data_IF_778648117155
#
_entry.id   IF_778648117155
#
_cell.length_a   1.000
_cell.length_b   1.000
_cell.length_c   1.000
_cell.angle_alpha   90.00
_cell.angle_beta   90.00
_cell.angle_gamma   90.00
#
_symmetry.space_group_name_H-M   'P 1'
#
loop_
_entity.id
_entity.type
_entity.pdbx_description
1 polymer ?
#
# COMPACT_ATOMS: atom_id res chain seq x y z
N UNK A 1 -15.90 15.69 -14.58
CA UNK A 1 -16.84 16.43 -15.00
C UNK A 1 -18.39 16.81 -15.33
N UNK A 2 -18.55 15.80 -14.38
CA UNK A 2 -20.31 16.90 -13.71
C UNK A 2 -20.16 18.09 -12.84
N UNK A 3 -19.59 18.64 -12.86
CA UNK A 3 -19.65 19.83 -11.81
C UNK A 3 -19.08 20.95 -12.91
N UNK A 4 -19.08 21.33 -14.12
CA UNK A 4 -18.73 22.04 -15.36
C UNK A 4 -20.29 22.48 -16.44
N UNK A 5 -21.06 23.13 -16.26
CA UNK A 5 -22.26 23.34 -17.16
C UNK A 5 -21.16 24.34 -18.23
N UNK A 6 -20.80 23.72 -19.21
CA UNK A 6 -20.09 24.56 -20.32
C UNK A 6 -18.62 24.31 -21.40
N UNK A 7 -18.50 23.93 -22.18
CA UNK A 7 -17.08 23.27 -22.83
C UNK A 7 -16.78 21.86 -22.74
N UNK A 8 -17.44 21.12 -22.20
CA UNK A 8 -16.68 19.52 -22.21
C UNK A 8 -15.81 18.83 -23.16
N UNK A 9 -15.87 19.39 -24.52
CA UNK A 9 -14.66 19.50 -25.45
C UNK A 9 -13.43 19.80 -24.88
N UNK A 10 -13.12 21.10 -24.22
CA UNK A 10 -12.06 21.47 -23.56
C UNK A 10 -11.83 20.68 -22.24
N UNK A 11 -12.41 19.81 -21.47
CA UNK A 11 -11.83 18.86 -20.55
C UNK A 11 -11.46 17.75 -20.42
N UNK A 12 -9.89 18.11 -20.03
CA UNK A 12 -9.31 16.34 -20.48
C UNK A 12 -9.34 15.94 -18.84
N UNK A 13 -9.23 14.79 -18.81
CA UNK A 13 -9.15 13.85 -17.30
C UNK A 13 -7.89 13.33 -17.53
N UNK A 14 -6.58 13.69 -16.92
CA UNK A 14 -5.61 13.26 -16.62
C UNK A 14 -5.93 12.04 -15.61
N UNK A 15 -6.02 10.60 -15.50
CA UNK A 15 -5.46 9.90 -14.62
C UNK A 15 -4.18 10.00 -13.17
N UNK A 16 -4.08 9.77 -12.16
CA UNK A 16 -2.78 9.54 -11.63
C UNK A 16 -1.95 8.24 -12.55
N UNK A 17 -0.67 9.20 -12.72
CA UNK A 17 0.25 7.91 -13.30
C UNK A 17 1.11 8.06 -12.38
N UNK A 18 2.65 7.54 -12.18
CA UNK A 18 3.84 7.17 -12.15
C UNK A 18 4.78 6.85 -12.77
N UNK A 19 6.20 7.40 -12.57
CA UNK A 19 7.37 7.21 -13.17
C UNK A 19 8.00 6.25 -13.13
N UNK A 20 7.56 4.91 -14.07
CA UNK A 20 8.65 3.46 -13.67
C UNK A 20 9.39 3.64 -14.08
N UNK A 21 9.71 4.14 -14.40
CA UNK A 21 11.66 4.46 -13.96
C UNK A 21 12.57 4.60 -12.74
N UNK A 22 11.73 5.90 -12.24
CA UNK A 22 12.09 5.99 -11.08
C UNK A 22 12.45 5.01 -10.02
N UNK A 23 10.71 4.48 -9.93
CA UNK A 23 10.32 3.39 -9.10
C UNK A 23 10.28 2.08 -9.84
N UNK A 24 11.31 0.61 -9.67
CA UNK A 24 11.70 -0.05 -9.91
C UNK A 24 11.22 -1.38 -9.02
N UNK A 25 10.56 -2.37 -9.50
CA UNK A 25 10.85 -3.68 -8.99
C UNK A 25 12.10 -4.10 -8.04
N UNK A 26 12.13 -4.17 -6.54
CA UNK A 26 13.17 -4.14 -5.88
C UNK A 26 13.37 -5.69 -5.64
N UNK A 27 14.55 -5.33 -4.53
CA UNK A 27 15.22 -7.11 -4.09
C UNK A 27 14.25 -7.20 -2.63
N UNK A 28 13.53 -7.87 -1.76
CA UNK A 28 13.04 -7.95 -0.71
C UNK A 28 14.11 -8.01 0.34
N UNK A 29 15.17 -8.43 0.05
CA UNK A 29 16.91 -8.77 0.76
C UNK A 29 17.46 -7.62 0.69
N UNK A 30 17.41 -6.09 0.21
CA UNK A 30 17.74 -5.06 0.15
C UNK A 30 18.61 -4.96 1.48
N UNK A 31 20.01 -3.81 1.55
CA UNK A 31 20.28 -3.35 2.73
C UNK A 31 19.37 -2.75 3.88
N UNK A 32 18.57 -2.00 3.19
CA UNK A 32 17.15 -1.29 4.10
C UNK A 32 16.60 -2.32 4.75
N UNK A 33 16.42 -3.78 4.44
CA UNK A 33 15.51 -4.39 5.25
C UNK A 33 16.49 -4.75 6.73
N UNK A 34 17.76 -4.87 6.82
CA UNK A 34 18.99 -5.08 7.76
C UNK A 34 18.90 -3.85 8.55
N UNK A 35 18.76 -2.69 8.22
CA UNK A 35 18.63 -1.42 9.01
C UNK A 35 17.67 -0.83 9.67
N UNK A 36 16.00 -1.42 9.28
CA UNK A 36 14.98 -1.55 9.49
C UNK A 36 14.96 -2.70 10.94
N UNK A 37 16.34 -3.21 11.15
CA UNK A 37 15.58 -4.55 12.43
C UNK A 37 15.14 -5.38 11.84
N UNK A 38 14.69 -5.69 10.73
CA UNK A 38 13.70 -6.89 10.09
C UNK A 38 14.48 -7.83 9.61
N UNK A 39 14.06 -9.36 9.92
CA UNK A 39 15.02 -10.77 9.38
C UNK A 39 14.82 -10.79 8.04
N UNK A 40 14.13 -12.61 7.90
CA UNK A 40 13.46 -13.19 6.79
C UNK A 40 12.26 -13.34 6.84
N UNK A 41 11.62 -12.82 7.88
CA UNK A 41 9.76 -13.14 7.77
C UNK A 41 9.01 -12.33 7.21
N UNK A 42 7.86 -12.61 6.79
CA UNK A 42 7.12 -11.94 5.57
C UNK A 42 6.74 -10.34 6.84
N UNK A 43 6.87 -9.61 5.69
CA UNK A 43 6.84 -8.20 5.63
C UNK A 43 5.80 -7.16 4.97
N UNK A 44 4.93 -7.27 6.10
CA UNK A 44 3.89 -6.25 5.86
C UNK A 44 3.97 -4.54 5.87
N UNK A 45 3.85 -3.75 4.86
CA UNK A 45 4.46 -2.72 5.32
C UNK A 45 3.53 -1.32 4.98
N UNK A 46 3.30 0.00 5.45
CA UNK A 46 2.33 1.01 5.39
C UNK A 46 4.00 1.83 4.69
N UNK A 47 3.62 2.74 3.81
CA UNK A 47 4.51 3.99 4.31
C UNK A 47 3.42 5.10 3.48
N UNK A 48 4.03 6.34 4.01
CA UNK A 48 2.95 7.36 3.80
C UNK A 48 2.45 8.13 4.82
N UNK A 49 1.93 9.41 4.59
CA UNK A 49 1.16 9.97 5.67
C UNK A 49 0.81 9.27 7.15
N UNK A 50 0.63 9.72 8.41
CA UNK A 50 0.48 8.46 9.14
C UNK A 50 -1.01 9.35 10.02
N UNK A 51 -1.86 9.98 9.46
CA UNK A 51 -2.95 10.36 9.68
C UNK A 51 -4.12 9.76 10.46
N UNK A 52 -5.47 10.41 10.86
CA UNK A 52 -6.13 9.77 11.37
C UNK A 52 -7.27 9.08 10.21
N UNK A 53 -7.11 9.91 8.26
CA UNK A 53 -7.63 9.40 7.87
C UNK A 53 -7.41 7.79 7.20
N UNK A 54 -6.36 7.26 7.36
CA UNK A 54 -5.62 5.85 7.17
C UNK A 54 -5.84 5.11 7.91
N UNK A 55 -6.87 4.51 8.50
CA UNK A 55 -7.24 3.52 9.74
C UNK A 55 -6.14 2.00 9.71
N UNK A 56 -5.08 3.06 10.32
CA UNK A 56 -3.22 2.39 11.01
C UNK A 56 -3.21 1.50 11.70
N UNK A 57 -4.68 1.66 13.22
CA UNK A 57 -5.04 0.25 13.97
C UNK A 57 -5.75 -0.96 13.34
N UNK A 58 -5.39 -1.30 12.23
CA UNK A 58 -5.65 -2.55 11.36
C UNK A 58 -4.50 -3.01 11.37
N UNK A 59 -3.13 -2.23 11.28
CA UNK A 59 -2.06 -3.01 11.45
C UNK A 59 -1.43 -3.62 12.55
N UNK A 60 -1.63 -2.83 13.57
CA UNK A 60 -1.51 -3.23 15.14
C UNK A 60 -2.61 -4.31 15.61
N UNK A 61 -3.38 -4.20 15.13
CA UNK A 61 -4.61 -5.33 15.12
C UNK A 61 -3.97 -6.53 15.16
N UNK A 62 -3.72 -6.76 13.54
CA UNK A 62 -3.00 -7.58 12.42
C UNK A 62 -1.88 -8.37 13.28
N UNK A 63 -1.16 -7.30 13.63
CA UNK A 63 0.06 -7.56 14.23
C UNK A 63 0.10 -8.41 15.40
N UNK A 64 -0.88 -8.46 16.25
CA UNK A 64 -1.78 -8.83 17.69
C UNK A 64 -1.68 -10.82 17.37
N UNK A 65 -2.37 -10.59 15.85
CA UNK A 65 -3.06 -12.31 15.36
C UNK A 65 -1.86 -12.98 14.54
N UNK A 66 -1.04 -12.27 13.97
CA UNK A 66 0.17 -13.07 13.48
C UNK A 66 1.71 -12.69 14.06
N UNK A 67 1.91 -12.95 15.08
CA UNK A 67 2.88 -12.80 15.54
C UNK A 67 4.28 -13.09 14.99
N UNK A 68 3.92 -14.08 13.66
CA UNK A 68 5.48 -14.56 12.79
C UNK A 68 5.34 -13.42 11.15
N UNK A 69 4.66 -12.16 11.57
CA UNK A 69 4.96 -11.38 10.00
C UNK A 69 5.09 -10.12 11.09
N UNK A 70 5.98 -9.68 10.38
CA UNK A 70 7.09 -8.12 10.90
C UNK A 70 5.51 -6.62 10.16
N UNK A 71 5.51 -5.95 10.69
CA UNK A 71 4.48 -5.02 10.18
C UNK A 71 5.83 -3.67 10.49
N UNK A 72 5.60 -2.99 9.23
CA UNK A 72 6.65 -1.49 8.82
C UNK A 72 5.23 -0.18 8.89
N UNK A 73 5.57 0.68 9.30
CA UNK A 73 4.41 1.91 9.27
C UNK A 73 5.96 2.69 9.02
N UNK A 74 5.98 3.36 8.12
CA UNK A 74 7.37 4.57 7.68
C UNK A 74 6.23 5.38 7.21
N UNK A 75 6.76 6.97 8.02
CA UNK A 75 6.31 8.21 7.78
C UNK A 75 5.86 8.76 9.15
N UNK A 76 5.43 10.34 8.86
CA UNK A 76 5.24 10.75 9.92
C UNK A 76 3.96 11.00 9.74
N UNK A 77 3.42 11.61 10.61
CA UNK A 77 1.37 12.54 10.99
C UNK A 77 0.98 12.61 12.58
N UNK A 78 -0.15 12.77 12.26
CA UNK A 78 -0.79 13.46 13.81
C UNK A 78 -1.45 12.34 14.46
N UNK A 79 -1.16 10.95 14.12
CA UNK A 79 -2.07 9.56 14.65
C UNK A 79 -0.66 8.74 15.11
N UNK A 80 0.29 9.34 14.59
CA UNK A 80 1.46 8.15 14.74
C UNK A 80 2.23 7.92 16.37
N UNK A 81 1.75 9.37 17.32
CA UNK A 81 2.01 9.12 18.59
C UNK A 81 0.87 8.16 19.41
N UNK A 82 0.01 7.56 18.94
CA UNK A 82 -1.60 7.08 19.22
C UNK A 82 -1.06 5.61 18.78
N UNK A 83 -0.99 5.66 17.54
CA UNK A 83 -0.15 4.16 16.94
C UNK A 83 1.14 3.49 18.12
N UNK A 84 1.67 4.49 18.31
CA UNK A 84 3.04 3.86 18.59
C UNK A 84 2.63 3.06 20.33
N UNK A 85 1.77 4.07 20.61
CA UNK A 85 1.43 3.39 22.31
C UNK A 85 0.30 2.45 22.11
N UNK A 86 -0.50 2.03 21.19
CA UNK A 86 -1.77 1.04 21.00
C UNK A 86 -0.16 0.05 20.68
N UNK A 87 1.30 0.06 20.20
CA UNK A 87 1.42 -1.30 19.56
C UNK A 87 2.92 -1.44 20.62
N UNK A 88 2.79 -0.74 22.11
CA UNK A 88 3.23 -1.37 23.32
C UNK A 88 3.02 -2.91 23.21
N UNK A 89 4.22 -3.66 23.38
CA UNK A 89 4.83 -4.90 23.94
C UNK A 89 4.71 -5.70 22.21
N UNK A 90 4.33 -5.39 21.36
CA UNK A 90 4.31 -6.11 19.88
C UNK A 90 5.42 -5.77 19.40
N UNK A 91 6.16 -7.00 19.37
CA UNK A 91 8.21 -6.89 19.15
C UNK A 91 7.87 -7.13 17.67
N UNK A 92 6.74 -7.44 17.17
CA UNK A 92 6.59 -7.25 15.47
C UNK A 92 6.56 -6.35 14.70
N UNK A 93 5.98 -4.93 15.53
CA UNK A 93 5.66 -3.85 15.00
C UNK A 93 6.53 -2.62 14.71
N UNK A 94 7.38 -2.29 13.93
CA UNK A 94 8.22 -1.28 13.25
C UNK A 94 7.95 0.09 12.99
N UNK A 95 8.24 0.99 13.18
CA UNK A 95 8.18 2.80 13.05
C UNK A 95 9.19 3.16 12.18
N UNK A 96 8.92 3.57 11.32
CA UNK A 96 10.41 4.38 10.83
C UNK A 96 9.93 5.66 10.04
N UNK A 97 10.65 6.85 10.35
CA UNK A 97 10.81 7.99 9.80
C UNK A 97 10.30 7.83 8.03
N UNK A 98 10.13 8.50 7.52
CA UNK A 98 9.71 9.01 5.98
C UNK A 98 11.39 8.87 5.92
N UNK A 99 11.64 8.01 4.66
CA UNK A 99 13.22 7.91 3.74
C UNK A 99 12.99 9.25 2.87
N UNK A 100 14.44 9.15 2.75
CA UNK A 100 14.62 10.15 1.35
C UNK A 100 13.73 9.38 0.52
N UNK A 101 13.77 10.69 -1.27
CA UNK A 101 12.85 10.19 -1.90
C UNK A 101 13.86 8.71 -2.98
N UNK A 102 14.84 9.02 -2.70
CA UNK A 102 15.82 8.26 -3.44
C UNK A 102 15.80 7.03 -3.06
N UNK A 103 15.76 6.62 -1.81
CA UNK A 103 15.37 5.35 -0.97
C UNK A 103 13.63 5.34 -1.34
N UNK A 104 12.71 5.53 -1.72
CA UNK A 104 11.77 5.03 -2.20
C UNK A 104 11.77 3.89 -2.84
N UNK A 105 12.19 3.58 -3.59
CA UNK A 105 11.63 2.20 -4.75
C UNK A 105 12.40 1.14 -3.64
N UNK A 106 13.43 1.53 -2.82
CA UNK A 106 14.09 0.32 -2.23
C UNK A 106 12.97 -0.21 -0.88
N UNK A 107 12.28 1.03 -0.39
CA UNK A 107 11.37 0.85 0.86
C UNK A 107 10.28 -0.11 0.50
N UNK A 108 9.84 0.58 -0.81
CA UNK A 108 8.73 -0.28 -1.21
C UNK A 108 9.14 -1.70 -1.72
N UNK A 109 10.64 -1.77 -2.42
CA UNK A 109 10.81 -3.38 -2.99
C UNK A 109 11.07 -4.05 -1.78
N UNK A 110 11.51 -3.91 -0.36
CA UNK A 110 11.49 -4.24 1.02
C UNK A 110 10.72 -5.38 0.94
N UNK A 111 9.13 -4.66 1.07
CA UNK A 111 7.95 -5.58 1.83
C UNK A 111 7.56 -6.71 0.75
N UNK A 112 6.79 -7.57 1.56
CA UNK A 112 6.30 -8.57 0.29
C UNK A 112 5.02 -8.02 0.41
N UNK A 113 4.63 -7.34 0.82
CA UNK A 113 2.73 -6.88 0.78
C UNK A 113 2.87 -5.27 1.72
N UNK A 114 2.22 -4.54 0.81
CA UNK A 114 1.88 -3.37 0.92
C UNK A 114 0.47 -3.33 1.38
N UNK A 115 0.27 -2.35 2.21
CA UNK A 115 -1.52 -1.97 2.47
C UNK A 115 -1.85 -0.40 1.95
N UNK A 116 -2.85 -0.34 1.67
CA UNK A 116 -3.62 0.67 1.28
C UNK A 116 -4.84 1.46 2.06
N UNK A 117 -4.73 1.19 3.72
CA UNK A 117 -6.05 1.53 4.04
C UNK A 117 -6.58 3.29 4.04
N UNK A 118 -7.64 3.29 3.97
CA UNK A 118 -8.27 4.92 4.37
C UNK A 118 -10.05 4.27 5.05
N UNK A 119 -10.42 5.06 5.91
CA UNK A 119 -11.86 5.28 6.87
C UNK A 119 -12.74 5.49 5.65
N UNK A 120 -13.55 4.85 6.35
CA UNK A 120 -14.91 4.48 5.76
C UNK A 120 -15.65 6.20 5.52
N UNK A 121 -15.66 6.18 3.78
CA UNK A 121 -16.93 7.14 3.58
C UNK A 121 -15.45 8.11 2.60
N UNK A 122 -14.23 7.59 3.14
CA UNK A 122 -13.15 8.73 1.97
C UNK A 122 -12.98 8.52 0.96
N UNK A 123 -13.24 6.89 0.27
CA UNK A 123 -12.53 6.54 -0.83
C UNK A 123 -12.52 7.06 -1.72
N UNK A 124 -14.14 7.69 -1.85
CA UNK A 124 -15.05 9.18 -3.19
C UNK A 124 -14.35 10.48 -3.01
N UNK A 125 -13.10 10.47 -1.69
CA UNK A 125 -12.74 12.15 -1.84
C UNK A 125 -11.17 12.21 -2.07
N UNK A 126 -10.58 11.15 -2.44
CA UNK A 126 -8.95 10.87 -2.02
C UNK A 126 -8.59 9.17 -2.74
N UNK A 127 -7.99 9.42 -3.77
CA UNK A 127 -7.30 8.49 -4.57
C UNK A 127 -5.85 8.25 -3.71
N UNK A 128 -5.87 7.05 -3.23
CA UNK A 128 -4.18 7.06 -2.34
C UNK A 128 -3.07 6.51 -3.75
N UNK A 129 -2.86 7.96 -3.87
CA UNK A 129 -1.62 7.61 -5.11
C UNK A 129 -0.24 6.79 -5.27
N UNK A 130 0.05 6.28 -3.73
CA UNK A 130 0.93 5.54 -3.34
C UNK A 130 0.46 3.83 -4.29
N UNK A 131 -0.84 3.88 -4.00
CA UNK A 131 -1.05 2.32 -5.40
C UNK A 131 -0.36 2.27 -6.10
N UNK A 132 -0.28 3.32 -6.55
CA UNK A 132 0.83 3.46 -8.26
C UNK A 132 2.32 3.01 -8.28
N UNK A 133 2.12 4.04 -7.06
CA UNK A 133 4.38 3.46 -6.57
C UNK A 133 4.53 1.96 -6.00
N UNK A 134 3.23 1.35 -5.79
CA UNK A 134 3.49 -0.05 -5.06
C UNK A 134 3.60 -1.32 -6.09
N UNK A 135 2.60 -0.73 -7.10
CA UNK A 135 2.71 -1.41 -8.27
C UNK A 135 3.70 -1.29 -9.25
N UNK A 136 4.41 0.25 -9.24
CA UNK A 136 5.44 0.32 -9.97
C UNK A 136 7.10 -0.82 -9.66
N UNK A 137 7.25 -0.57 -7.81
CA UNK A 137 7.82 -1.61 -6.86
C UNK A 137 7.96 -3.16 -7.53
N UNK A 138 6.28 -3.71 -8.59
CA UNK A 138 6.21 -4.71 -8.28
C UNK A 138 5.85 -5.67 -7.02
N UNK A 139 5.08 -5.06 -6.19
CA UNK A 139 4.41 -5.90 -4.82
C UNK A 139 2.85 -5.18 -5.01
N UNK A 140 2.32 -6.45 -4.28
CA UNK A 140 1.20 -6.70 -4.37
C UNK A 140 0.52 -5.59 -3.09
N UNK A 141 -1.11 -5.62 -2.91
CA UNK A 141 -1.44 -4.61 -2.17
C UNK A 141 -2.92 -5.23 -1.28
N UNK A 142 -2.86 -5.05 -0.14
CA UNK A 142 -4.14 -5.37 0.46
C UNK A 142 -4.82 -3.71 0.74
N UNK A 143 -6.05 -3.44 -0.26
CA UNK A 143 -6.91 -2.19 0.50
C UNK A 143 -7.82 -2.57 1.38
N UNK A 144 -7.77 -1.90 2.71
CA UNK A 144 -9.02 -1.40 3.11
C UNK A 144 -9.68 -0.14 2.88
N UNK A 145 -10.40 -0.36 2.10
CA UNK A 145 -11.16 0.98 1.05
C UNK A 145 -12.43 0.77 1.14
N UNK A 146 -13.34 1.70 1.46
CA UNK A 146 -14.55 1.68 0.30
C UNK A 146 -14.73 1.02 -0.91
N UNK A 147 -16.01 0.00 -1.01
CA UNK A 147 -16.10 -0.70 -2.23
C UNK A 147 -16.65 0.24 -3.43
N UNK A 148 -16.55 -0.21 -4.76
CA UNK A 148 -16.36 1.00 -6.21
C UNK A 148 -15.50 2.36 -6.26
N UNK A 149 -14.89 2.52 -5.54
CA UNK A 149 -13.83 3.55 -5.51
C UNK A 149 -12.67 2.73 -6.49
N UNK A 150 -11.94 3.65 -7.15
CA UNK A 150 -10.56 4.05 -7.86
C UNK A 150 -9.54 2.44 -7.73
N UNK A 151 -9.39 2.50 -6.25
CA UNK A 151 -8.19 1.34 -5.47
C UNK A 151 -8.71 0.28 -6.00
N UNK A 152 -10.22 -0.72 -5.48
CA UNK A 152 -10.91 -1.89 -6.17
C UNK A 152 -10.71 -1.95 -7.52
N UNK A 153 -10.81 -0.80 -8.10
CA UNK A 153 -11.53 -1.36 -9.57
C UNK A 153 -9.80 -1.21 -10.31
N UNK A 154 -8.80 -0.56 -9.46
CA UNK A 154 -7.48 -1.26 -10.21
C UNK A 154 -6.72 -2.46 -9.78
N UNK A 155 -6.93 -3.08 -8.01
CA UNK A 155 -6.81 -4.54 -8.31
C UNK A 155 -7.22 -5.01 -9.35
N UNK A 156 -8.61 -5.02 -9.22
CA UNK A 156 -9.64 -6.36 -10.10
C UNK A 156 -8.80 -6.17 -11.16
N UNK A 157 -8.69 -4.89 -12.19
CA UNK A 157 -7.92 -4.91 -13.38
C UNK A 157 -6.61 -4.98 -13.70
N UNK A 158 -5.80 -4.67 -12.53
CA UNK A 158 -4.47 -5.41 -12.42
C UNK A 158 -4.43 -6.93 -12.09
N UNK A 159 -5.22 -7.85 -11.35
CA UNK A 159 -5.00 -8.93 -10.46
C UNK A 159 -3.84 -8.22 -9.51
N UNK A 160 -3.00 -7.05 -9.31
CA UNK A 160 -2.65 -7.38 -8.19
C UNK A 160 -2.64 -6.95 -6.77
N UNK A 161 -3.62 -7.20 -6.54
CA UNK A 161 -3.96 -7.44 -4.90
C UNK A 161 -5.58 -7.57 -4.41
N UNK A 162 -5.78 -7.44 -2.98
CA UNK A 162 -7.43 -8.05 -3.08
C UNK A 162 -8.23 -6.51 -2.15
N UNK A 163 -9.17 -6.07 -2.40
CA UNK A 163 -9.57 -5.35 -1.63
C UNK A 163 -10.70 -5.38 -0.21
N UNK A 164 -10.59 -4.89 0.76
CA UNK A 164 -11.98 -5.85 1.97
C UNK A 164 -12.59 -4.32 2.35
N UNK A 165 -13.53 -4.54 2.88
CA UNK A 165 -14.02 -3.63 3.38
C UNK A 165 -13.67 -2.46 4.59
N UNK A 166 -13.27 -1.24 5.23
CA UNK A 166 -12.40 -0.53 5.71
C UNK A 166 -13.15 -0.42 6.76
N UNK A 167 -12.37 0.13 7.84
CA UNK A 167 -12.52 -0.47 9.22
C UNK A 167 -12.80 -1.76 9.82
N UNK A 168 -12.38 -2.75 9.16
CA UNK A 168 -12.96 -4.02 9.73
C UNK A 168 -11.66 -5.01 9.50
N UNK A 169 -11.33 -5.00 10.57
CA UNK A 169 -9.47 -5.76 11.55
C UNK A 169 -10.34 -7.07 10.94
N UNK A 170 -11.18 -7.84 11.66
CA UNK A 170 -11.54 -9.26 11.09
C UNK A 170 -11.07 -9.63 9.75
N UNK A 171 -11.70 -9.04 8.71
CA UNK A 171 -11.25 -9.15 7.69
C UNK A 171 -10.78 -9.04 7.17
N UNK A 172 -9.68 -7.75 7.44
CA UNK A 172 -8.84 -7.12 7.09
C UNK A 172 -7.41 -8.85 7.64
N UNK A 173 -7.02 -8.75 8.54
CA UNK A 173 -6.13 -9.73 9.03
C UNK A 173 -6.60 -11.10 8.46
N UNK A 174 -7.80 -11.49 8.07
CA UNK A 174 -7.84 -12.75 7.36
C UNK A 174 -7.61 -12.43 6.08
N UNK A 175 -7.74 -11.39 5.12
CA UNK A 175 -6.85 -11.32 3.87
C UNK A 175 -5.58 -11.19 3.94
N UNK A 176 -4.67 -10.63 4.81
CA UNK A 176 -3.58 -10.92 5.02
C UNK A 176 -2.65 -12.38 5.68
N UNK A 177 -3.90 -13.07 6.28
CA UNK A 177 -3.44 -14.48 6.77
C UNK A 177 -3.41 -15.35 5.30
N UNK A 178 -4.61 -14.97 4.53
CA UNK A 178 -4.48 -15.40 2.58
C UNK A 178 -3.85 -15.63 2.17
N UNK A 179 -3.16 -13.80 1.58
CA UNK A 179 -2.35 -13.45 0.80
C UNK A 179 -0.75 -13.83 1.44
N UNK A 180 -0.68 -14.38 2.39
CA UNK A 180 1.04 -14.88 2.96
C UNK A 180 0.50 -15.89 2.81
N UNK A 181 -0.51 -16.50 3.10
CA UNK A 181 0.05 -18.32 2.90
C UNK A 181 0.56 -19.12 1.77
N UNK A 182 0.93 -18.26 0.15
CA UNK A 182 0.90 -18.58 -1.10
C UNK A 182 2.47 -17.37 -1.31
N UNK A 183 3.45 -17.58 -0.83
CA UNK A 183 4.52 -16.31 -1.60
C UNK A 183 4.73 -16.20 -2.97
N UNK A 184 4.74 -17.53 -3.95
CA UNK A 184 4.92 -17.22 -5.17
C UNK A 184 3.64 -16.60 -5.71
N UNK A 185 2.26 -17.27 -5.39
CA UNK A 185 1.15 -16.09 -5.74
C UNK A 185 1.00 -14.28 -5.43
N UNK A 186 1.88 -14.69 -3.73
CA UNK A 186 2.30 -13.04 -3.97
C UNK A 186 2.72 -12.71 -4.82
N UNK A 187 3.86 -13.24 -4.83
CA UNK A 187 5.23 -12.33 -5.86
C UNK A 187 4.20 -12.43 -7.33
N UNK A 188 3.67 -13.38 -7.94
CA UNK A 188 3.01 -12.95 -9.36
C UNK A 188 1.96 -12.22 -9.02
N UNK A 189 1.12 -11.88 -8.18
CA UNK A 189 0.52 -10.47 -8.04
C UNK A 189 0.99 -9.03 -7.89
N UNK A 190 2.03 -9.13 -7.21
CA UNK A 190 2.78 -8.29 -7.81
C UNK A 190 4.07 -7.82 -9.35
N UNK A 191 3.94 -8.68 -10.04
CA UNK A 191 4.14 -8.86 -11.04
C UNK A 191 3.27 -8.26 -12.03
N UNK A 192 2.26 -8.88 -11.56
CA UNK A 192 0.94 -8.49 -12.55
C UNK A 192 0.85 -6.81 -12.24
N UNK A 193 0.44 -6.64 -11.68
CA UNK A 193 0.76 -5.04 -10.71
C UNK A 193 1.89 -4.35 -11.62
N UNK A 194 2.49 -4.86 -11.77
CA UNK A 194 3.77 -3.79 -12.31
C UNK A 194 3.58 -3.57 -13.96
N UNK A 195 3.33 -5.16 -14.62
CA UNK A 195 2.82 -4.71 -16.03
C UNK A 195 1.86 -3.97 -16.29
N UNK A 196 0.85 -3.68 -15.53
CA UNK A 196 -0.24 -3.35 -15.47
C UNK A 196 0.35 -1.86 -15.59
N UNK A 197 0.47 -1.29 -14.10
CA UNK A 197 1.06 0.26 -14.32
C UNK A 197 2.08 0.60 -15.44
N UNK A 198 2.90 -0.16 -16.04
CA UNK A 198 3.46 -0.03 -17.30
C UNK A 198 2.59 0.40 -18.69
N UNK A 199 1.39 -0.37 -18.77
CA UNK A 199 1.04 -0.10 -19.79
C UNK A 199 -0.36 1.02 -19.47
N UNK A 200 -0.66 1.09 -18.43
CA UNK A 200 -2.02 2.08 -17.94
C UNK A 200 -1.82 3.15 -17.61
N UNK A 201 -0.61 3.33 -16.54
CA UNK A 201 -0.46 4.35 -15.78
C UNK A 201 0.72 5.04 -15.80
N UNK A 202 1.85 4.58 -16.59
CA UNK A 202 3.34 5.51 -16.55
C UNK A 202 2.71 6.47 -17.10
N UNK A 203 3.71 7.56 -17.84
CA UNK A 203 3.93 8.86 -18.25
C UNK A 203 3.61 8.68 -19.84
N UNK A 204 4.30 7.23 -20.27
CA UNK A 204 4.03 7.00 -21.43
C UNK A 204 2.49 6.14 -22.17
N UNK A 205 1.71 6.20 -21.02
CA UNK A 205 0.38 5.68 -21.30
C UNK A 205 -0.55 6.48 -20.78
N UNK A 206 -0.21 7.39 -20.80
CA UNK A 206 -1.23 8.79 -19.99
C UNK A 206 -0.80 9.89 -20.89
#
# INVERSE_FOLDING_TARGET
>A
AKMRRGRADRVHVIPNFVDVDAIRPGNRHAPLRAELGIGDEPLVAYSGNVGFSQSLELLVHAARELPGVTFLISGEGSAKSSLVEQAVGLANVRFSPYQPADRLSELLGVADLHVVPLRAGLGNVSVPSKTYSILAAGRPILAAIDPDTEVPRILEASGAGVAVPPDDPTRFTGALRELLADPDALAARGAAGRRWVEGSASPAAV
#
